data_IF_197808684732
#
_entry.id   IF_197808684732
#
_cell.length_a   1.000
_cell.length_b   1.000
_cell.length_c   1.000
_cell.angle_alpha   90.00
_cell.angle_beta   90.00
_cell.angle_gamma   90.00
#
_symmetry.space_group_name_H-M   'P 1'
#
loop_
_entity.id
_entity.type
_entity.pdbx_description
1 polymer ?
#
# COMPACT_ATOMS: atom_id res chain seq x y z
N UNK A 1 -6.04 2.01 10.32
CA UNK A 1 -5.47 2.53 9.53
C UNK A 1 -5.72 4.33 8.91
N UNK A 2 -4.63 4.83 8.89
CA UNK A 2 -4.63 6.41 8.28
C UNK A 2 -5.02 6.75 7.29
N UNK A 3 -6.21 8.09 7.29
CA UNK A 3 -6.32 8.57 5.90
C UNK A 3 -5.45 8.00 4.05
N UNK A 4 -4.32 8.26 4.71
CA UNK A 4 -3.05 8.19 3.86
C UNK A 4 -3.01 6.76 3.40
N UNK A 5 -3.05 5.74 4.27
CA UNK A 5 -3.10 4.31 4.10
C UNK A 5 -4.19 3.92 3.36
N UNK A 6 -4.86 4.21 3.45
CA UNK A 6 -6.55 4.13 2.91
C UNK A 6 -6.06 4.77 1.43
N UNK A 7 -5.65 5.83 0.80
CA UNK A 7 -5.99 6.38 -0.22
C UNK A 7 -5.02 5.43 -1.61
N UNK A 8 -3.16 5.05 -0.69
CA UNK A 8 -2.47 4.18 -1.24
C UNK A 8 -2.98 2.88 -1.47
N UNK A 9 -3.96 2.12 -0.38
CA UNK A 9 -4.44 0.56 -0.63
C UNK A 9 -5.82 0.86 -2.33
N UNK A 10 -6.29 1.85 -1.84
CA UNK A 10 -6.96 2.53 -3.04
C UNK A 10 -6.94 2.64 -4.16
N UNK A 11 -6.05 2.98 -4.21
CA UNK A 11 -4.68 3.38 -5.75
C UNK A 11 -4.22 2.21 -5.84
N UNK A 12 -3.68 1.29 -5.26
CA UNK A 12 -2.72 0.22 -5.28
C UNK A 12 -3.37 -0.88 -6.20
N UNK A 13 -4.81 -0.83 -5.35
CA UNK A 13 -5.74 -1.88 -5.62
C UNK A 13 -5.95 -1.42 -7.06
N UNK A 14 -6.67 -0.56 -7.52
CA UNK A 14 -7.08 0.18 -8.74
C UNK A 14 -5.94 0.31 -9.87
N UNK A 15 -4.37 0.15 -9.66
CA UNK A 15 -3.05 -0.07 -10.65
C UNK A 15 -2.69 -1.39 -10.36
N UNK A 16 -3.06 -2.02 -9.83
CA UNK A 16 -2.97 -3.64 -10.02
C UNK A 16 -4.06 -4.96 -9.40
N UNK A 17 -5.31 -4.58 -10.83
CA UNK A 17 -6.12 -5.17 -11.01
C UNK A 17 -6.27 -6.70 -10.15
N UNK A 18 -5.04 -7.42 -10.77
CA UNK A 18 -4.68 -8.65 -10.69
C UNK A 18 -3.96 -9.08 -9.19
N UNK A 19 -3.60 -8.16 -8.68
CA UNK A 19 -2.52 -8.18 -7.09
C UNK A 19 -4.03 -8.87 -6.32
N UNK A 20 -5.07 -8.16 -5.85
CA UNK A 20 -6.12 -8.67 -5.41
C UNK A 20 -6.22 -10.05 -5.82
N UNK A 21 -6.28 -10.56 -6.78
CA UNK A 21 -6.86 -12.10 -7.44
C UNK A 21 -5.70 -12.83 -7.36
N UNK A 22 -4.41 -12.78 -6.72
CA UNK A 22 -2.75 -13.14 -6.78
C UNK A 22 -2.88 -13.54 -5.18
N UNK A 23 -2.99 -12.87 -4.24
CA UNK A 23 -2.86 -11.88 -2.93
C UNK A 23 -3.79 -11.91 -2.08
N UNK A 24 -4.36 -11.86 -0.96
CA UNK A 24 -5.51 -11.12 -0.36
C UNK A 24 -5.29 -9.44 -0.89
N UNK A 25 -6.72 -9.04 -0.33
CA UNK A 25 -6.72 -7.32 -0.90
C UNK A 25 -6.10 -6.92 0.43
N UNK A 26 -5.20 -5.80 -0.32
CA UNK A 26 -4.26 -5.34 -0.08
C UNK A 26 -4.14 -4.43 1.67
N UNK A 27 -5.53 -3.87 2.05
CA UNK A 27 -6.53 -3.74 3.44
C UNK A 27 -5.98 -5.06 4.19
N UNK A 28 -5.87 -6.48 3.96
CA UNK A 28 -5.72 -6.89 4.57
C UNK A 28 -4.57 -7.40 5.28
N UNK A 29 -3.35 -7.08 4.10
CA UNK A 29 -1.79 -7.15 4.77
C UNK A 29 -1.18 -5.92 4.88
N UNK A 30 -2.25 -4.85 5.67
CA UNK A 30 -1.59 -3.97 6.25
C UNK A 30 -1.83 -3.80 7.49
N UNK A 31 -0.49 -3.91 8.46
CA UNK A 31 -0.38 -3.93 10.00
C UNK A 31 -0.58 -2.40 10.64
N UNK A 32 -1.89 -2.50 11.55
CA UNK A 32 -2.29 -0.72 11.65
C UNK A 32 -1.95 -0.31 13.13
N UNK A 33 -0.85 -1.50 13.67
CA UNK A 33 -0.16 -1.17 14.76
C UNK A 33 1.52 -0.95 14.30
N UNK A 34 1.47 -1.25 13.44
CA UNK A 34 3.20 -0.96 12.65
C UNK A 34 3.01 -0.40 11.97
N UNK A 35 1.85 0.49 11.01
CA UNK A 35 2.22 1.40 9.98
C UNK A 35 2.37 0.77 8.67
N UNK A 36 2.46 -0.51 9.02
CA UNK A 36 3.34 -1.12 7.74
C UNK A 36 2.52 -2.86 6.83
N UNK A 37 2.84 -2.66 5.83
CA UNK A 37 2.11 -3.98 5.11
C UNK A 37 3.38 -5.13 5.44
N UNK A 38 2.80 -6.27 4.86
CA UNK A 38 3.50 -7.57 5.15
C UNK A 38 4.30 -7.89 3.94
N UNK A 39 3.76 -7.44 2.85
CA UNK A 39 4.65 -7.86 1.82
C UNK A 39 5.27 -6.41 1.62
N UNK A 40 6.54 -6.81 0.80
CA UNK A 40 7.83 -5.78 0.62
C UNK A 40 7.93 -5.25 -0.06
N UNK A 41 7.38 -5.43 -1.61
CA UNK A 41 6.59 -4.72 -2.65
C UNK A 41 5.40 -3.46 -2.48
N UNK A 42 4.83 -3.83 -1.41
CA UNK A 42 3.43 -2.99 -1.13
C UNK A 42 4.05 -2.36 -0.35
N UNK A 43 5.04 -2.96 0.82
CA UNK A 43 6.11 -1.53 1.49
C UNK A 43 6.52 -0.70 1.22
N UNK A 44 7.21 -1.03 0.06
CA UNK A 44 8.07 0.15 -0.64
C UNK A 44 7.42 0.43 -1.52
N UNK A 45 6.40 0.33 -1.86
CA UNK A 45 5.69 1.20 -2.74
C UNK A 45 4.94 2.28 -2.45
N UNK A 46 4.58 1.83 -0.82
CA UNK A 46 3.98 2.86 0.24
C UNK A 46 4.71 3.63 0.71
N UNK A 47 6.30 3.32 1.04
CA UNK A 47 6.89 3.88 1.52
C UNK A 47 7.15 5.08 0.21
N UNK A 48 7.32 4.80 -0.85
CA UNK A 48 7.59 5.93 -1.56
C UNK A 48 6.44 6.80 -1.59
N UNK A 49 5.01 6.10 -1.90
CA UNK A 49 4.40 6.97 -1.81
C UNK A 49 3.88 7.79 -0.48
N UNK A 50 4.43 7.58 0.74
CA UNK A 50 4.46 8.51 1.31
C UNK A 50 5.40 9.75 1.73
N UNK A 51 6.60 9.39 1.17
CA UNK A 51 7.79 10.34 1.09
C UNK A 51 7.35 11.08 -0.25
N UNK A 52 6.43 11.05 -0.81
CA UNK A 52 5.69 12.10 -2.08
C UNK A 52 6.78 12.29 -2.85
N UNK A 53 7.13 11.87 -4.16
CA UNK A 53 7.81 12.86 -5.46
C UNK A 53 8.48 13.40 -5.29
N UNK A 54 9.24 13.51 -4.33
CA UNK A 54 10.95 14.97 -4.68
C UNK A 54 12.00 13.92 -5.02
N UNK A 55 11.82 13.92 -6.02
CA UNK A 55 13.22 13.69 -6.57
C UNK A 55 13.88 14.85 -6.84
N UNK A 56 14.59 15.43 -6.02
CA UNK A 56 15.64 16.74 -6.67
C UNK A 56 16.54 16.33 -8.19
#
# INVERSE_FOLDING_TARGET
MNHLTRQFVDQYERENPNFTSRYCPVADLYDADLDMFHIEEVQDEYVEFKQGGDCE
#
